data_IF_723682919943
#
_entry.id   IF_723682919943
#
_cell.length_a   1.000
_cell.length_b   1.000
_cell.length_c   1.000
_cell.angle_alpha   90.00
_cell.angle_beta   90.00
_cell.angle_gamma   90.00
#
_symmetry.space_group_name_H-M   'P 1'
#
loop_
_entity.id
_entity.type
_entity.pdbx_description
1 polymer ?
#
# COMPACT_ATOMS: atom_id res chain seq x y z
N UNK A 1 -8.01 -19.74 -5.03
CA UNK A 1 -7.20 -20.01 -6.09
C UNK A 1 -7.10 -19.06 -6.99
N UNK A 2 -8.08 -18.38 -7.48
CA UNK A 2 -7.66 -17.38 -8.88
C UNK A 2 -7.59 -15.91 -8.13
N UNK A 3 -8.29 -15.91 -6.80
CA UNK A 3 -8.06 -14.33 -6.29
C UNK A 3 -6.77 -14.44 -5.08
N UNK A 4 -6.47 -15.37 -4.90
CA UNK A 4 -5.73 -15.44 -3.58
C UNK A 4 -3.93 -15.55 -5.09
N UNK A 5 -3.95 -16.15 -6.27
CA UNK A 5 -2.68 -15.65 -7.03
C UNK A 5 -3.21 -14.01 -7.39
N UNK A 6 -4.01 -13.79 -7.80
CA UNK A 6 -4.57 -11.95 -7.81
C UNK A 6 -4.01 -11.31 -6.93
N UNK A 7 -4.38 -11.63 -5.58
CA UNK A 7 -3.90 -11.00 -4.30
C UNK A 7 -1.92 -10.77 -4.36
N UNK A 8 -1.77 -12.33 -4.15
CA UNK A 8 -0.24 -12.57 -4.51
C UNK A 8 0.32 -12.21 -5.23
N UNK A 9 0.19 -11.91 -6.88
CA UNK A 9 0.93 -10.50 -7.62
C UNK A 9 0.80 -9.39 -7.20
N UNK A 10 -0.22 -9.24 -6.90
CA UNK A 10 -0.03 -7.57 -6.27
C UNK A 10 0.76 -7.38 -5.12
N UNK A 11 0.90 -8.18 -4.26
CA UNK A 11 1.93 -8.59 -2.92
C UNK A 11 3.49 -8.12 -3.46
N UNK A 12 3.72 -9.04 -4.66
CA UNK A 12 4.73 -9.18 -5.38
C UNK A 12 5.14 -7.80 -6.66
N UNK A 13 4.53 -7.22 -6.61
CA UNK A 13 4.94 -6.43 -7.72
C UNK A 13 4.57 -4.71 -7.11
N UNK A 14 4.07 -4.64 -5.47
CA UNK A 14 4.11 -3.20 -4.94
C UNK A 14 5.33 -3.19 -4.04
N UNK A 15 5.78 -1.80 -4.51
CA UNK A 15 6.86 -1.41 -3.78
C UNK A 15 6.70 0.05 -2.90
N UNK A 16 7.36 -0.07 -2.09
CA UNK A 16 7.62 1.65 -1.34
C UNK A 16 8.24 2.90 -2.08
N UNK A 17 7.60 3.45 -2.99
CA UNK A 17 8.28 4.30 -3.15
C UNK A 17 8.57 5.60 -2.69
N UNK A 18 7.73 5.91 -1.57
CA UNK A 18 8.37 6.83 -0.36
C UNK A 18 7.80 6.01 0.94
N UNK A 19 9.34 5.86 1.22
CA UNK A 19 9.29 5.95 3.20
C UNK A 19 8.23 6.90 4.30
N UNK A 20 7.82 6.38 5.07
CA UNK A 20 7.36 7.49 5.87
C UNK A 20 8.63 8.49 6.51
N UNK A 21 8.64 9.60 6.58
CA UNK A 21 9.72 10.73 7.10
C UNK A 21 9.92 10.47 8.54
N UNK A 22 8.80 9.81 9.75
CA UNK A 22 8.60 10.10 10.60
C UNK A 22 8.67 8.12 11.33
N UNK A 23 9.72 8.02 11.94
CA UNK A 23 9.89 7.18 13.12
C UNK A 23 8.63 6.80 13.25
N UNK A 24 8.37 5.30 13.08
CA UNK A 24 7.06 4.54 13.27
C UNK A 24 7.31 3.80 14.80
N UNK A 25 6.18 4.10 15.62
CA UNK A 25 6.56 2.99 16.71
C UNK A 25 6.61 1.73 16.93
N UNK A 26 7.50 0.85 17.11
CA UNK A 26 7.38 -0.41 17.07
C UNK A 26 6.63 -0.91 17.78
N UNK A 27 6.15 -0.44 18.82
CA UNK A 27 5.40 -0.71 20.16
C UNK A 27 4.29 0.09 20.33
N UNK A 28 3.19 -0.60 20.26
CA UNK A 28 2.11 0.56 20.78
C UNK A 28 1.30 0.68 18.78
N UNK A 29 0.19 1.72 19.17
CA UNK A 29 -0.63 1.89 18.08
C UNK A 29 0.14 2.98 17.23
N UNK A 30 0.34 2.61 16.33
CA UNK A 30 1.17 3.01 14.68
C UNK A 30 -0.34 3.04 13.54
N UNK A 31 -0.25 4.36 12.97
CA UNK A 31 -1.51 5.34 12.89
C UNK A 31 -0.75 5.74 11.45
N UNK A 32 -0.65 5.06 10.08
CA UNK A 32 -0.29 5.08 8.63
C UNK A 32 -1.09 5.79 7.71
N UNK A 33 -1.18 7.11 7.40
CA UNK A 33 -2.17 7.33 6.40
C UNK A 33 -0.85 6.92 4.80
N UNK A 34 -1.71 7.04 4.34
CA UNK A 34 -0.87 6.75 2.82
C UNK A 34 -1.55 6.70 1.37
N UNK A 35 -0.61 6.72 0.33
CA UNK A 35 -1.41 6.89 -0.94
C UNK A 35 -0.90 5.43 -2.00
N UNK A 36 -1.43 4.86 -2.92
CA UNK A 36 -1.05 3.91 -3.33
C UNK A 36 -1.74 4.28 -5.28
N UNK A 37 -0.44 4.32 -5.89
CA UNK A 37 -0.21 4.65 -7.07
C UNK A 37 -0.73 3.11 -7.89
N UNK A 38 -1.40 3.06 -8.78
CA UNK A 38 -1.49 2.07 -9.81
C UNK A 38 -1.48 1.93 -11.05
N UNK A 39 -1.43 1.66 -11.82
CA UNK A 39 -1.92 1.87 -13.39
C UNK A 39 -3.39 1.63 -13.79
N UNK A 40 -4.05 2.15 -13.86
CA UNK A 40 -5.24 1.65 -14.55
C UNK A 40 -5.00 1.03 -16.68
N UNK A 41 -5.49 -0.28 -16.78
CA UNK A 41 -5.44 -0.64 -18.03
C UNK A 41 -5.53 0.13 -19.22
N UNK A 42 -5.98 1.32 -19.01
CA UNK A 42 -6.49 2.18 -20.07
C UNK A 42 -6.78 3.45 -20.10
N UNK A 43 -6.16 4.60 -18.84
CA UNK A 43 -5.55 5.78 -19.25
C UNK A 43 -5.68 6.13 -17.73
N UNK A 44 -4.36 6.60 -17.59
CA UNK A 44 -3.44 7.47 -16.37
C UNK A 44 -3.62 6.61 -14.78
N UNK A 45 -2.43 6.79 -14.70
CA UNK A 45 -2.18 6.47 -13.03
C UNK A 45 -3.14 6.76 -11.87
N UNK A 46 -4.08 5.78 -10.85
CA UNK A 46 -4.82 6.35 -10.11
C UNK A 46 -4.05 6.19 -8.44
N UNK A 47 -4.50 7.68 -8.32
CA UNK A 47 -4.04 7.63 -6.84
C UNK A 47 -5.14 6.99 -5.94
N UNK A 48 -4.90 6.07 -4.82
CA UNK A 48 -5.75 6.16 -4.22
C UNK A 48 -4.93 6.23 -2.58
N UNK A 49 -6.10 6.93 -1.35
CA UNK A 49 -5.55 6.91 -0.19
C UNK A 49 -6.48 5.78 0.79
N UNK A 50 -5.40 5.45 1.70
CA UNK A 50 -5.87 4.63 2.74
C UNK A 50 -4.74 5.07 3.98
N UNK A 51 -5.64 4.26 5.14
CA UNK A 51 -5.32 4.27 6.55
C UNK A 51 -5.30 2.93 7.03
N UNK A 52 -3.85 2.86 7.48
CA UNK A 52 -3.86 1.73 8.32
C UNK A 52 -3.48 2.25 9.75
N UNK A 53 -4.10 1.31 10.19
CA UNK A 53 -3.75 1.23 12.04
C UNK A 53 -3.49 -0.22 12.59
N UNK A 54 -2.21 -0.17 12.83
CA UNK A 54 -1.59 -1.26 13.44
C UNK A 54 -1.42 -1.27 15.01
N UNK A 55 -2.39 -2.23 15.46
CA UNK A 55 -2.08 -1.92 17.02
C UNK A 55 -1.95 -3.83 17.79
#
# INVERSE_FOLDING_TARGET
>A
MEEDEKIQYAIENTEVVRPPEQSLATFGTCNIYYYLVTELMESANVVREGRVIAA
#
